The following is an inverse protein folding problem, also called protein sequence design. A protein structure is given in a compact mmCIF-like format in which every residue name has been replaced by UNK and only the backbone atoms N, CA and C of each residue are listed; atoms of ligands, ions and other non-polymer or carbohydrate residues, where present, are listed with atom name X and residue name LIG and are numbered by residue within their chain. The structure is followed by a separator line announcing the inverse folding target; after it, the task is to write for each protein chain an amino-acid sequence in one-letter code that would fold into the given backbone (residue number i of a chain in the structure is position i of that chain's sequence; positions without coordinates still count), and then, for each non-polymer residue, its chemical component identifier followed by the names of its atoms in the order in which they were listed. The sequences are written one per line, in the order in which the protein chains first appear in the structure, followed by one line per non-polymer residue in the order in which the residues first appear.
data_IF_083305267894
#
_entry.id   IF_083305267894
#
_cell.length_a   1.000
_cell.length_b   1.000
_cell.length_c   1.000
_cell.angle_alpha   90.00
_cell.angle_beta   90.00
_cell.angle_gamma   90.00
#
_symmetry.space_group_name_H-M   'P 1'
#
loop_
_entity.id
_entity.type
_entity.pdbx_description
1 polymer ?
#
# COMPACT_ATOMS: atom_id res chain seq x y z
N UNK A 1 -13.63 -21.47 7.73
CA UNK A 1 -12.65 -21.20 8.80
C UNK A 1 -12.48 -20.09 8.33
N UNK A 2 -12.45 -18.65 8.25
CA UNK A 2 -11.80 -17.46 7.99
C UNK A 2 -10.24 -17.51 8.18
N UNK A 3 -9.66 -17.12 7.04
CA UNK A 3 -8.42 -17.47 7.64
C UNK A 3 -7.82 -16.64 8.25
N UNK A 4 -6.63 -16.77 9.27
CA UNK A 4 -6.25 -15.81 10.08
C UNK A 4 -5.44 -14.69 9.40
N UNK A 5 -5.93 -13.36 9.56
CA UNK A 5 -5.23 -12.27 9.16
C UNK A 5 -4.32 -12.00 9.87
N UNK A 6 -3.33 -11.81 8.82
CA UNK A 6 -1.95 -10.85 9.47
C UNK A 6 -1.86 -9.58 10.16
N UNK A 7 -1.00 -9.45 10.97
CA UNK A 7 -1.29 -8.38 11.91
C UNK A 7 -1.02 -7.07 10.84
N UNK A 8 -1.21 -5.74 10.58
CA UNK A 8 -0.85 -4.72 9.78
C UNK A 8 0.78 -4.72 9.83
N UNK A 9 1.60 -4.44 11.28
CA UNK A 9 2.73 -4.35 11.08
C UNK A 9 3.72 -5.27 10.46
N UNK A 10 3.33 -6.55 10.34
CA UNK A 10 4.00 -7.55 9.86
C UNK A 10 3.49 -8.09 8.56
N UNK A 11 2.79 -7.36 8.04
CA UNK A 11 2.31 -7.20 6.57
C UNK A 11 3.18 -6.10 5.99
N UNK A 12 3.27 -5.35 6.66
CA UNK A 12 3.95 -3.62 6.48
C UNK A 12 5.88 -4.23 6.30
N UNK A 13 5.95 -4.87 7.43
CA UNK A 13 7.67 -5.14 7.64
C UNK A 13 7.76 -6.63 6.56
N UNK A 14 7.08 -7.08 6.25
CA UNK A 14 7.42 -8.23 5.14
C UNK A 14 7.25 -7.53 3.90
N UNK A 15 6.85 -6.48 3.39
CA UNK A 15 6.34 -5.88 1.90
C UNK A 15 7.78 -5.05 1.88
N UNK A 16 8.09 -4.33 3.04
CA UNK A 16 9.49 -3.41 2.61
C UNK A 16 10.41 -4.16 2.72
N UNK A 17 10.54 -5.70 3.56
CA UNK A 17 11.89 -6.19 3.18
C UNK A 17 12.04 -6.64 1.70
N UNK A 18 10.78 -6.83 1.05
CA UNK A 18 10.54 -7.38 0.00
C UNK A 18 11.33 -6.17 -0.88
N UNK A 19 10.63 -5.21 -1.22
CA UNK A 19 11.38 -4.02 -1.56
C UNK A 19 12.25 -3.55 -1.63
N UNK A 20 12.97 -3.91 -0.40
CA UNK A 20 14.32 -3.73 -0.55
C UNK A 20 15.07 -5.14 -0.85
N UNK A 21 14.43 -6.04 -1.10
CA UNK A 21 15.39 -7.39 -1.65
C UNK A 21 15.57 -6.76 -3.24
N UNK A 22 14.36 -6.11 -4.10
CA UNK A 22 15.22 -5.59 -5.43
C UNK A 22 15.63 -4.23 -5.54
N UNK A 23 16.00 -3.55 -4.68
CA UNK A 23 16.39 -2.52 -4.68
C UNK A 23 15.78 -1.31 -4.78
N UNK A 24 14.03 -2.07 -4.53
CA UNK A 24 13.22 -0.09 -4.99
C UNK A 24 12.87 0.21 -3.18
N UNK A 25 13.32 1.87 -3.45
CA UNK A 25 13.32 2.82 -2.31
C UNK A 25 11.77 2.76 -1.83
N UNK A 26 11.37 2.37 -0.71
CA UNK A 26 10.42 2.47 0.01
C UNK A 26 10.76 2.89 1.49
N UNK A 27 9.60 3.83 2.04
CA UNK A 27 9.42 4.68 2.91
C UNK A 27 7.99 4.58 3.77
N UNK A 28 7.90 4.47 4.80
CA UNK A 28 6.56 4.64 6.00
C UNK A 28 6.22 6.05 5.99
N UNK A 29 5.57 6.83 5.38
CA UNK A 29 4.96 8.17 5.54
C UNK A 29 4.18 8.45 7.05
N UNK A 30 3.55 7.27 7.42
CA UNK A 30 2.47 7.21 8.12
C UNK A 30 2.27 6.01 8.98
N UNK A 31 2.67 5.99 10.60
CA UNK A 31 2.80 4.35 10.91
C UNK A 31 0.74 4.78 11.37
N UNK A 32 0.60 2.99 11.39
CA UNK A 32 -1.08 3.25 11.55
C UNK A 32 -1.09 2.27 12.69
N UNK A 33 -2.44 1.88 13.08
CA UNK A 33 -2.54 0.55 14.11
C UNK A 33 -1.94 -1.05 13.34
N UNK A 34 -1.19 -1.29 14.34
CA UNK A 34 -0.15 -2.25 14.24
C UNK A 34 -0.78 -3.45 14.11
N UNK A 35 -1.88 -3.91 14.40
CA UNK A 35 -2.56 -4.96 14.60
C UNK A 35 -4.14 -5.00 13.16
N UNK A 36 -4.44 -3.92 13.15
CA UNK A 36 -5.60 -3.78 12.37
C UNK A 36 -5.57 -2.71 11.35
N UNK A 37 -4.75 -1.63 11.32
CA UNK A 37 -4.60 -0.60 10.35
C UNK A 37 -4.73 -0.93 9.14
N UNK A 38 -5.66 -0.33 8.26
CA UNK A 38 -5.66 -0.27 6.91
C UNK A 38 -3.99 -0.08 6.43
N UNK A 39 -4.02 -0.40 5.03
CA UNK A 39 -2.65 -0.34 4.46
C UNK A 39 -3.13 0.58 2.77
N UNK A 40 -2.35 1.72 2.56
CA UNK A 40 -2.29 2.09 1.37
C UNK A 40 -0.80 2.29 0.86
N UNK A 41 -0.53 2.09 -0.36
CA UNK A 41 0.45 2.17 -1.01
C UNK A 41 0.86 3.18 -2.21
N UNK A 42 1.43 4.19 -2.04
CA UNK A 42 1.48 5.54 -3.16
C UNK A 42 2.96 4.82 -4.09
N UNK A 43 2.44 4.63 -5.04
CA UNK A 43 3.71 4.61 -6.33
C UNK A 43 4.54 5.81 -6.51
N UNK A 44 5.61 6.18 -6.62
CA UNK A 44 5.91 7.56 -7.55
C UNK A 44 6.91 6.77 -8.70
N UNK A 45 6.40 7.27 -9.64
CA UNK A 45 6.99 6.64 -10.47
C UNK A 45 8.56 7.68 -11.07
N UNK A 46 8.90 8.69 -10.27
CA UNK A 46 9.40 10.00 -10.44
C UNK A 46 9.68 10.61 -11.89
N UNK A 47 8.79 10.45 -12.11
CA UNK A 47 8.55 11.38 -13.73
C UNK A 47 7.32 12.66 -13.42
N UNK A 48 6.80 12.73 -12.12
CA UNK A 48 5.63 13.79 -11.53
C UNK A 48 4.91 13.19 -11.77
N UNK A 49 4.64 11.68 -11.61
CA UNK A 49 3.18 10.70 -11.52
C UNK A 49 3.24 10.16 -10.52
N UNK A 50 2.28 9.50 -9.95
CA UNK A 50 1.84 8.68 -8.93
C UNK A 50 0.76 7.85 -9.14
N UNK A 51 0.61 6.62 -8.41
CA UNK A 51 -0.35 5.80 -8.56
C UNK A 51 -0.61 5.38 -6.74
N UNK A 52 -1.78 4.87 -6.76
CA UNK A 52 -2.41 4.73 -4.74
C UNK A 52 -2.91 3.52 -5.26
N UNK A 53 -2.33 2.74 -4.43
CA UNK A 53 -3.22 1.49 -4.37
C UNK A 53 -4.21 1.11 -2.58
N UNK A 54 -5.00 0.63 -2.85
CA UNK A 54 -5.38 0.21 -1.67
C UNK A 54 -6.08 -1.09 -1.49
N UNK A 55 -6.15 -1.71 -0.03
CA UNK A 55 -6.74 -3.29 -0.52
C UNK A 55 -8.36 -3.16 -0.27
N UNK A 56 -8.72 -3.85 -1.46
CA UNK A 56 -10.49 -4.06 -1.17
C UNK A 56 -10.53 -5.82 -0.70
N UNK A 57 -11.56 -5.60 -0.37
CA UNK A 57 -11.97 -7.26 0.05
C UNK A 57 -13.16 -7.36 -0.78
N UNK A 58 -13.39 -8.40 -1.45
CA UNK A 58 -14.39 -8.86 -2.28
C UNK A 58 -14.76 -9.71 -1.37
N UNK A 59 -16.37 -9.83 -1.19
CA UNK A 59 -17.32 -10.09 -0.56
C UNK A 59 -17.74 -11.91 -1.62
N UNK A 60 -17.58 -11.70 -2.94
CA UNK A 60 -18.41 -13.14 -3.40
C UNK A 60 -17.00 -13.92 -3.22
N UNK A 61 -15.93 -13.65 -3.63
CA UNK A 61 -14.55 -14.23 -3.78
C UNK A 61 -13.89 -14.72 -2.34
N UNK A 62 -14.41 -14.46 -1.11
CA UNK A 62 -13.70 -13.89 0.29
C UNK A 62 -12.02 -13.89 0.29
N UNK A 63 -11.86 -13.01 -0.76
CA UNK A 63 -10.57 -12.79 -1.13
C UNK A 63 -10.06 -11.34 -0.95
N UNK A 64 -8.70 -10.83 -0.86
CA UNK A 64 -8.40 -9.42 -0.55
C UNK A 64 -7.45 -9.08 -2.06
N UNK A 65 -7.52 -8.65 -2.68
CA UNK A 65 -6.79 -8.22 -3.66
C UNK A 65 -6.38 -6.30 -3.69
N UNK A 66 -5.40 -6.05 -3.96
CA UNK A 66 -5.11 -4.54 -4.27
C UNK A 66 -5.70 -4.14 -5.87
N UNK A 67 -6.36 -3.25 -5.41
CA UNK A 67 -6.57 -2.44 -6.75
C UNK A 67 -6.25 -0.86 -6.78
N UNK A 68 -6.14 -0.98 -7.51
CA UNK A 68 -5.82 0.69 -7.99
C UNK A 68 -7.23 1.59 -7.65
N UNK A 69 -6.73 3.05 -6.72
CA UNK A 69 -7.90 4.03 -6.25
C UNK A 69 -7.73 4.94 -7.21
N UNK A 70 -6.70 5.62 -7.12
CA UNK A 70 -6.57 6.47 -8.52
C UNK A 70 -5.15 6.55 -8.74
N UNK A 71 -4.83 7.39 -9.78
CA UNK A 71 -3.34 7.50 -10.37
C UNK A 71 -3.65 9.04 -11.43
N UNK A 72 -2.42 10.07 -11.38
CA UNK A 72 -2.02 11.26 -11.98
C UNK A 72 -0.94 11.80 -11.58
N UNK A 73 -1.10 13.16 -11.18
CA UNK A 73 0.06 14.35 -11.07
C UNK A 73 0.67 13.71 -9.04
N UNK A 74 1.97 13.53 -8.77
CA UNK A 74 2.45 13.04 -7.70
C UNK A 74 1.46 14.06 -6.31
N UNK A 75 1.88 15.41 -6.76
CA UNK A 75 0.87 16.49 -6.34
C UNK A 75 -0.70 16.33 -5.67
N UNK A 76 -1.45 15.82 -6.58
CA UNK A 76 -3.04 15.34 -6.64
C UNK A 76 -2.70 13.71 -5.56
N UNK A 77 -2.08 12.84 -5.77
CA UNK A 77 -2.39 11.44 -5.31
C UNK A 77 -1.12 11.85 -3.33
N UNK A 78 -0.43 13.45 -3.28
CA UNK A 78 -0.28 13.37 -1.80
C UNK A 78 -1.77 13.72 -1.27
N UNK A 79 -2.25 14.79 -2.02
CA UNK A 79 -4.02 15.34 -1.44
C UNK A 79 -4.87 14.24 -1.25
N UNK A 80 -4.58 13.69 -2.17
CA UNK A 80 -5.62 12.05 -2.17
C UNK A 80 -5.07 11.24 -1.21
N UNK A 81 -4.07 10.90 -0.29
CA UNK A 81 -2.74 10.38 0.57
C UNK A 81 -3.48 11.08 1.93
N UNK A 82 -3.34 12.75 1.89
CA UNK A 82 -3.84 13.51 2.93
C UNK A 82 -4.98 13.07 3.21
N UNK A 83 -5.69 13.30 2.61
CA UNK A 83 -7.11 13.24 2.28
C UNK A 83 -7.62 11.98 3.10
N UNK A 84 -7.12 10.58 2.68
CA UNK A 84 -7.37 9.38 3.00
C UNK A 84 -7.35 8.79 4.26
N UNK A 85 -6.13 9.69 5.74
CA UNK A 85 -5.51 9.53 6.46
C UNK A 85 -6.45 10.53 7.28
N UNK A 86 -6.96 11.82 7.01
CA UNK A 86 -8.18 12.51 7.70
C UNK A 86 -9.60 11.66 7.71
N UNK A 87 -10.04 10.67 7.17
CA UNK A 87 -10.95 9.82 7.68
C UNK A 87 -10.39 8.53 8.38
N UNK A 88 -9.09 7.94 8.25
CA UNK A 88 -8.87 6.87 9.21
C UNK A 88 -7.23 7.43 9.46
N UNK A 89 -7.31 7.90 10.57
CA UNK A 89 -6.08 8.28 11.86
C UNK A 89 -5.25 7.13 11.42
N UNK A 90 -5.76 6.23 11.54
CA UNK A 90 -4.48 4.69 11.90
C UNK A 90 -4.30 3.89 10.07
N UNK A 91 -4.18 4.69 9.64
CA UNK A 91 -3.95 4.17 7.83
C UNK A 91 -2.45 3.96 7.97
N UNK A 92 -1.79 3.03 7.71
CA UNK A 92 -0.57 2.54 7.04
C UNK A 92 -0.70 3.33 5.93
N UNK A 93 0.35 4.11 5.93
CA UNK A 93 0.92 5.00 4.37
C UNK A 93 2.52 4.52 3.96
N UNK A 94 2.79 3.95 3.17
CA UNK A 94 4.00 3.36 2.42
C UNK A 94 4.06 4.39 1.15
N UNK A 95 5.22 4.19 0.92
CA UNK A 95 5.70 5.34 -0.44
C UNK A 95 6.87 4.55 -1.42
N UNK A 96 6.41 4.15 -2.15
CA UNK A 96 7.79 3.71 -3.16
C UNK A 96 7.69 4.24 -4.48
N UNK A 97 9.12 4.44 -4.78
CA UNK A 97 9.72 5.19 -4.98
C UNK A 97 10.38 4.23 -6.51
N UNK A 98 10.07 3.93 -7.83
CA UNK A 98 10.03 3.13 -8.67
C UNK A 98 10.13 3.65 -10.38
N UNK A 99 11.41 4.30 -11.09
CA UNK A 99 10.81 4.55 -12.19
C UNK A 99 10.28 3.58 -13.78
N UNK A 100 10.49 2.38 -13.19
CA UNK A 100 9.73 1.42 -13.95
C UNK A 100 8.44 0.73 -13.55
N UNK A 101 7.90 1.66 -12.25
CA UNK A 101 6.40 1.35 -11.77
C UNK A 101 6.49 0.25 -10.87
N UNK A 102 7.64 -0.23 -10.58
CA UNK A 102 7.69 -1.75 -10.11
C UNK A 102 6.73 -1.75 -8.35
N UNK A 103 5.83 -1.91 -7.82
CA UNK A 103 5.05 -2.56 -7.00
C UNK A 103 5.26 -3.78 -5.67
N UNK A 104 5.05 -4.61 -6.98
CA UNK A 104 5.33 -5.75 -6.41
C UNK A 104 4.04 -6.13 -5.53
N UNK A 105 3.25 -6.12 -5.36
CA UNK A 105 1.85 -6.15 -4.65
C UNK A 105 1.39 -7.08 -5.41
N UNK A 106 1.19 -7.72 -6.43
CA UNK A 106 0.42 -8.66 -6.72
C UNK A 106 1.44 -10.11 -7.13
N UNK A 107 2.38 -9.84 -5.60
CA UNK A 107 3.56 -11.03 -5.71
C UNK A 107 3.02 -11.99 -4.83
N UNK A 108 2.61 -13.52 -4.79
CA UNK A 108 2.19 -14.24 -3.60
C UNK A 108 2.38 -13.61 -2.71
N UNK A 109 1.71 -14.27 -1.35
CA UNK A 109 1.97 -13.76 0.09
C UNK A 109 1.52 -12.28 0.30
N UNK A 110 1.11 -11.28 -0.18
CA UNK A 110 0.58 -9.70 -0.06
C UNK A 110 -1.07 -9.69 -0.02
N UNK A 111 -1.56 -11.32 -0.55
CA UNK A 111 -3.09 -11.14 -0.90
C UNK A 111 -3.80 -11.26 0.22
N UNK A 112 -2.84 -12.09 0.95
CA UNK A 112 -3.21 -12.35 3.10
C UNK A 112 -3.94 -11.53 3.57
#
# INVERSE_FOLDING_TARGET
MSEPRLAASFWVAAYMRRLSLHEIPAFVVNHGDDTAGAVLVKLNTLDGNARIFTRSFDLLSDTRHWSELASGADRDMDAHVTKQRSFDPDLWVIEVEDRQGRHLLDQPGLDS
#
